data_IF_044946773717
#
_entry.id   IF_044946773717
#
_cell.length_a   1.000
_cell.length_b   1.000
_cell.length_c   1.000
_cell.angle_alpha   90.00
_cell.angle_beta   90.00
_cell.angle_gamma   90.00
#
_symmetry.space_group_name_H-M   'P 1'
#
loop_
_entity.id
_entity.type
_entity.pdbx_description
1 polymer ?
#
# COMPACT_ATOMS: atom_id res chain seq x y z
N UNK A 1 -15.22 9.85 8.61
CA UNK A 1 -16.35 10.08 10.11
C UNK A 1 -15.94 10.62 11.30
N UNK A 2 -17.16 10.04 11.96
CA UNK A 2 -16.66 10.65 13.49
C UNK A 2 -15.81 10.31 14.17
N UNK A 3 -15.96 8.99 14.51
CA UNK A 3 -14.88 7.93 15.14
C UNK A 3 -13.50 8.14 14.32
N UNK A 4 -13.38 8.12 13.14
CA UNK A 4 -12.53 8.69 12.66
C UNK A 4 -11.61 9.40 13.16
N UNK A 5 -11.98 10.68 13.51
CA UNK A 5 -11.61 11.80 13.56
C UNK A 5 -10.83 11.82 15.10
N UNK A 6 -11.31 11.39 15.97
CA UNK A 6 -11.35 11.00 17.49
C UNK A 6 -10.41 10.08 17.64
N UNK A 7 -10.06 9.13 17.00
CA UNK A 7 -8.55 8.32 17.19
C UNK A 7 -7.71 9.08 16.73
N UNK A 8 -7.71 9.92 15.69
CA UNK A 8 -6.58 10.37 15.04
C UNK A 8 -6.52 11.46 15.54
N UNK A 9 -7.25 11.89 16.12
CA UNK A 9 -6.83 13.78 16.96
C UNK A 9 -6.70 14.56 15.90
N UNK A 10 -7.62 14.24 14.75
CA UNK A 10 -7.80 15.41 13.63
C UNK A 10 -8.25 16.64 14.09
N UNK A 11 -8.25 17.68 13.47
CA UNK A 11 -9.16 19.18 14.08
C UNK A 11 -10.54 19.12 13.98
N UNK A 12 -10.75 20.12 14.59
CA UNK A 12 -12.35 19.78 14.70
C UNK A 12 -13.07 20.82 13.55
N UNK A 13 -12.33 21.14 12.61
CA UNK A 13 -12.80 21.54 11.44
C UNK A 13 -12.41 20.24 9.92
N UNK A 14 -12.25 18.90 10.63
CA UNK A 14 -11.71 18.25 9.70
C UNK A 14 -13.57 17.33 9.10
N UNK A 15 -13.38 17.43 7.83
CA UNK A 15 -14.38 16.84 7.13
C UNK A 15 -13.63 15.92 6.09
N UNK A 16 -14.12 14.68 6.14
CA UNK A 16 -13.83 13.75 5.38
C UNK A 16 -14.28 13.94 3.76
N UNK A 17 -13.75 14.09 2.44
CA UNK A 17 -14.35 14.24 0.92
C UNK A 17 -14.96 13.39 0.77
N UNK A 18 -15.95 13.27 0.18
CA UNK A 18 -16.87 12.36 -0.33
C UNK A 18 -17.12 12.41 -1.80
N UNK A 19 -16.92 11.50 -2.72
CA UNK A 19 -17.66 11.67 -4.32
C UNK A 19 -18.59 10.52 -4.58
N UNK A 20 -19.22 10.76 -5.63
CA UNK A 20 -20.59 10.23 -5.92
C UNK A 20 -20.30 9.41 -7.72
N UNK A 21 -20.87 8.56 -7.86
CA UNK A 21 -20.76 8.30 -9.19
C UNK A 21 -21.91 8.55 -9.89
N UNK A 22 -21.87 9.57 -11.41
CA UNK A 22 -23.24 9.87 -11.89
C UNK A 22 -23.00 8.47 -13.05
N UNK A 23 -24.45 8.31 -13.16
CA UNK A 23 -24.72 7.02 -14.13
C UNK A 23 -24.60 7.15 -15.23
N UNK A 24 -24.01 6.37 -16.43
CA UNK A 24 -24.06 7.13 -17.77
C UNK A 24 -25.81 7.13 -18.41
N UNK A 25 -25.58 8.37 -18.78
CA UNK A 25 -26.66 8.33 -19.43
C UNK A 25 -26.62 8.09 -21.17
N UNK A 26 -27.51 7.20 -21.58
CA UNK A 26 -27.85 6.95 -23.32
C UNK A 26 -29.38 6.96 -23.66
N UNK A 27 -28.57 7.82 -25.29
CA UNK A 27 -29.75 7.24 -25.42
C UNK A 27 -30.28 6.17 -26.18
N UNK A 28 -31.91 6.65 -25.80
CA UNK A 28 -32.83 5.11 -26.06
C UNK A 28 -34.41 5.34 -26.24
N UNK A 29 -34.80 4.05 -26.84
CA UNK A 29 -35.93 4.10 -26.78
C UNK A 29 -36.99 3.75 -25.71
N UNK A 30 -36.33 3.38 -24.70
CA UNK A 30 -37.01 3.14 -23.35
C UNK A 30 -37.48 4.61 -23.07
N UNK A 31 -38.91 4.20 -22.17
CA UNK A 31 -39.14 5.20 -20.99
C UNK A 31 -37.92 5.09 -19.89
N UNK A 32 -37.64 6.25 -19.52
CA UNK A 32 -36.54 6.59 -18.59
C UNK A 32 -37.95 6.89 -17.10
N UNK A 33 -38.61 7.97 -17.82
CA UNK A 33 -39.48 8.49 -16.15
C UNK A 33 -39.62 10.32 -16.43
N UNK A 34 -40.35 10.89 -15.61
CA UNK A 34 -40.57 12.31 -15.24
C UNK A 34 -39.24 12.88 -14.84
N UNK A 35 -38.56 13.38 -15.37
CA UNK A 35 -36.85 14.13 -15.01
C UNK A 35 -37.18 15.29 -14.86
N UNK A 36 -38.20 15.60 -15.35
CA UNK A 36 -38.14 17.34 -15.71
C UNK A 36 -39.47 17.85 -14.76
N UNK A 37 -40.00 16.86 -13.84
CA UNK A 37 -41.21 17.23 -12.78
C UNK A 37 -42.27 17.40 -13.45
N UNK A 38 -42.66 17.16 -14.74
CA UNK A 38 -44.08 17.84 -15.17
C UNK A 38 -45.00 16.83 -15.34
N UNK A 39 -45.04 15.74 -14.69
CA UNK A 39 -45.90 14.92 -14.78
C UNK A 39 -46.15 13.52 -15.68
N UNK A 40 -45.34 14.09 -16.99
CA UNK A 40 -45.03 13.15 -18.11
C UNK A 40 -43.73 12.24 -18.10
N UNK A 41 -44.08 10.80 -18.20
CA UNK A 41 -42.83 10.01 -18.46
C UNK A 41 -42.42 10.17 -19.67
N UNK A 42 -40.47 10.98 -19.65
CA UNK A 42 -39.84 10.85 -20.62
C UNK A 42 -38.59 9.82 -21.05
N UNK A 43 -38.27 10.27 -22.72
CA UNK A 43 -37.61 9.36 -23.07
C UNK A 43 -36.09 10.04 -23.11
N UNK A 44 -35.08 9.38 -22.99
CA UNK A 44 -33.85 9.80 -23.18
C UNK A 44 -33.40 9.88 -25.39
N UNK A 45 -33.82 10.81 -25.90
CA UNK A 45 -33.93 10.49 -27.39
C UNK A 45 -32.57 11.42 -27.77
N UNK A 46 -32.05 12.17 -27.24
CA UNK A 46 -31.25 13.89 -27.68
C UNK A 46 -29.92 13.38 -26.51
N UNK A 47 -28.75 14.27 -27.04
CA UNK A 47 -27.76 14.35 -26.45
C UNK A 47 -28.21 14.97 -25.09
N UNK A 48 -29.15 16.22 -25.72
CA UNK A 48 -29.95 17.47 -24.97
C UNK A 48 -30.62 16.77 -23.62
N UNK A 49 -30.79 15.86 -23.87
CA UNK A 49 -31.88 14.65 -22.81
C UNK A 49 -30.59 14.50 -21.68
N UNK A 50 -29.62 13.59 -22.65
CA UNK A 50 -28.44 13.13 -21.92
C UNK A 50 -27.85 14.09 -20.67
N UNK A 51 -27.86 15.05 -21.32
CA UNK A 51 -26.98 16.25 -20.13
C UNK A 51 -28.23 16.69 -19.31
N UNK A 52 -29.43 16.68 -19.60
CA UNK A 52 -30.60 17.39 -18.54
C UNK A 52 -30.50 15.78 -17.74
N UNK A 53 -30.84 14.64 -18.35
CA UNK A 53 -30.81 13.59 -17.29
C UNK A 53 -29.96 13.66 -16.65
N UNK A 54 -28.43 13.93 -16.59
CA UNK A 54 -27.14 13.83 -16.02
C UNK A 54 -27.60 15.25 -14.65
N UNK A 55 -27.67 15.79 -15.11
CA UNK A 55 -27.69 17.29 -14.48
C UNK A 55 -29.17 16.70 -13.60
N UNK A 56 -30.15 16.30 -13.53
CA UNK A 56 -31.19 15.81 -12.57
C UNK A 56 -30.41 15.02 -11.45
N UNK A 57 -29.80 13.95 -11.77
CA UNK A 57 -29.60 13.09 -11.09
C UNK A 57 -28.44 13.33 -10.02
N UNK A 58 -27.50 14.31 -10.79
CA UNK A 58 -26.68 15.56 -9.86
C UNK A 58 -26.90 16.13 -8.65
N UNK A 59 -28.21 16.67 -9.25
CA UNK A 59 -28.95 18.07 -8.72
C UNK A 59 -29.72 17.00 -7.27
N UNK A 60 -29.98 16.11 -7.37
CA UNK A 60 -30.75 15.06 -6.74
C UNK A 60 -29.79 14.81 -5.86
N UNK A 61 -28.52 14.49 -5.89
CA UNK A 61 -27.33 13.95 -5.17
C UNK A 61 -27.13 15.22 -4.34
N UNK A 62 -27.49 16.62 -4.89
CA UNK A 62 -26.87 17.54 -3.92
C UNK A 62 -27.58 17.83 -3.04
N UNK A 63 -29.01 18.04 -3.57
CA UNK A 63 -30.04 17.86 -2.78
C UNK A 63 -30.32 17.38 -1.13
N UNK A 64 -30.06 15.83 -1.63
CA UNK A 64 -30.22 14.62 -0.76
C UNK A 64 -28.92 14.68 0.10
N UNK A 65 -28.00 15.49 -0.03
CA UNK A 65 -26.65 15.16 0.68
C UNK A 65 -26.91 16.33 1.79
N UNK A 66 -27.32 17.66 1.36
CA UNK A 66 -27.95 18.81 1.89
C UNK A 66 -28.67 18.60 2.83
N UNK A 67 -29.80 18.01 2.62
CA UNK A 67 -30.93 17.37 3.49
C UNK A 67 -30.35 16.29 4.60
N UNK A 68 -29.43 15.85 4.57
CA UNK A 68 -28.71 14.81 5.80
C UNK A 68 -28.00 15.41 6.48
N UNK A 69 -27.45 16.82 6.09
CA UNK A 69 -26.72 17.97 6.97
C UNK A 69 -25.66 16.93 7.92
N UNK A 70 -24.67 16.11 6.93
CA UNK A 70 -23.55 15.24 7.50
C UNK A 70 -22.68 16.59 7.62
N UNK A 71 -22.47 16.06 9.29
CA UNK A 71 -21.17 17.46 10.04
C UNK A 71 -19.71 16.90 9.73
N UNK A 72 -19.60 15.69 9.23
CA UNK A 72 -18.39 14.85 9.16
C UNK A 72 -17.84 14.70 7.66
N UNK A 73 -18.84 14.91 6.65
CA UNK A 73 -18.75 14.59 5.42
C UNK A 73 -18.61 15.84 4.85
N UNK A 74 -17.53 16.13 3.44
CA UNK A 74 -17.66 17.19 2.54
C UNK A 74 -17.89 16.34 1.09
N UNK A 75 -18.88 16.63 0.74
CA UNK A 75 -19.07 16.70 -0.50
C UNK A 75 -18.34 17.55 -1.68
N UNK A 76 -17.35 16.34 -2.19
CA UNK A 76 -16.40 17.70 -3.18
C UNK A 76 -16.98 17.03 -4.53
N UNK A 77 -17.64 16.36 -5.12
CA UNK A 77 -18.62 16.31 -6.07
C UNK A 77 -18.09 14.98 -7.19
N UNK A 78 -18.07 14.84 -8.42
CA UNK A 78 -18.37 13.33 -9.16
C UNK A 78 -17.15 12.50 -9.73
N UNK A 79 -17.47 11.29 -9.86
CA UNK A 79 -16.68 10.60 -10.75
C UNK A 79 -17.69 10.02 -11.71
N UNK A 80 -16.80 10.90 -13.32
CA UNK A 80 -17.49 10.20 -14.39
C UNK A 80 -17.14 8.62 -14.34
N UNK A 81 -18.42 7.82 -14.94
CA UNK A 81 -18.19 6.50 -14.69
C UNK A 81 -17.84 5.44 -15.39
N UNK A 82 -17.22 5.89 -16.88
CA UNK A 82 -17.20 5.20 -17.75
C UNK A 82 -15.54 5.18 -17.85
N UNK A 83 -14.91 4.63 -17.86
CA UNK A 83 -13.74 4.74 -18.09
C UNK A 83 -13.05 4.84 -19.32
N UNK A 84 -13.21 5.20 -20.14
CA UNK A 84 -13.23 5.66 -21.46
C UNK A 84 -13.98 6.97 -22.04
N UNK A 85 -13.25 7.63 -22.47
CA UNK A 85 -13.86 8.63 -23.84
C UNK A 85 -14.18 7.91 -25.55
N UNK A 86 -15.50 7.22 -25.34
CA UNK A 86 -14.96 6.55 -26.90
C UNK A 86 -16.17 6.87 -27.69
N UNK A 87 -15.40 7.46 -29.21
CA UNK A 87 -16.21 8.19 -30.30
C UNK A 87 -16.96 7.34 -30.93
N UNK A 88 -16.45 5.98 -30.72
CA UNK A 88 -16.93 4.89 -31.96
C UNK A 88 -18.66 4.23 -31.63
N UNK A 89 -18.63 4.58 -30.17
CA UNK A 89 -19.87 3.92 -29.47
C UNK A 89 -20.90 4.92 -29.44
N UNK A 90 -20.24 6.19 -29.42
CA UNK A 90 -21.44 7.35 -29.55
C UNK A 90 -20.71 8.55 -30.61
N UNK A 91 -21.34 8.62 -31.18
CA UNK A 91 -20.46 10.20 -31.90
C UNK A 91 -20.71 11.12 -31.15
N UNK A 92 -21.63 11.49 -29.87
CA UNK A 92 -21.87 12.70 -28.89
C UNK A 92 -20.95 12.40 -28.16
N UNK A 93 -19.70 11.39 -27.51
CA UNK A 93 -19.37 11.22 -25.80
C UNK A 93 -18.70 12.11 -25.82
N UNK A 94 -17.85 13.08 -26.75
CA UNK A 94 -16.87 13.83 -25.98
C UNK A 94 -17.58 15.28 -25.91
N UNK A 95 -18.75 15.81 -26.62
CA UNK A 95 -19.27 16.19 -26.25
C UNK A 95 -20.58 16.48 -24.79
N UNK A 96 -20.83 15.33 -24.78
CA UNK A 96 -21.40 14.77 -23.16
C UNK A 96 -20.76 15.31 -22.32
N UNK A 97 -19.42 14.49 -22.55
CA UNK A 97 -18.32 14.46 -20.93
C UNK A 97 -18.18 15.86 -20.48
N UNK A 98 -17.65 17.10 -21.60
CA UNK A 98 -17.22 18.52 -21.37
C UNK A 98 -18.81 19.18 -21.08
N UNK A 99 -20.23 18.82 -21.53
CA UNK A 99 -20.93 19.52 -21.30
C UNK A 99 -21.30 19.26 -19.79
N UNK A 100 -21.13 17.53 -19.28
CA UNK A 100 -21.42 17.57 -17.87
C UNK A 100 -20.51 17.81 -17.25
N UNK A 101 -19.39 17.79 -17.04
CA UNK A 101 -17.81 18.30 -16.68
C UNK A 101 -18.20 20.22 -16.29
N UNK A 102 -18.77 20.70 -17.31
CA UNK A 102 -19.01 22.26 -17.03
C UNK A 102 -20.53 22.08 -16.19
N UNK A 103 -21.27 21.33 -16.38
CA UNK A 103 -22.50 21.41 -15.76
C UNK A 103 -22.35 21.44 -13.80
N UNK A 104 -21.25 19.81 -13.60
CA UNK A 104 -20.97 19.85 -12.42
C UNK A 104 -20.07 21.18 -11.75
N UNK A 105 -18.82 21.45 -12.49
CA UNK A 105 -18.09 22.80 -11.93
C UNK A 105 -18.81 24.28 -11.91
N UNK A 106 -20.65 24.42 -12.49
CA UNK A 106 -21.20 25.35 -12.71
C UNK A 106 -21.97 25.55 -11.41
N UNK A 107 -21.87 24.21 -10.53
CA UNK A 107 -22.29 23.64 -9.61
C UNK A 107 -21.69 24.48 -8.52
N UNK A 108 -19.96 24.10 -8.31
CA UNK A 108 -19.02 24.57 -7.60
C UNK A 108 -18.56 23.07 -6.94
N UNK A 109 -18.74 22.03 -7.86
CA UNK A 109 -18.43 20.69 -7.52
C UNK A 109 -17.33 20.25 -8.83
N UNK A 110 -16.44 19.16 -7.87
CA UNK A 110 -15.21 18.63 -9.06
C UNK A 110 -15.98 17.46 -9.49
N UNK A 111 -15.24 17.33 -10.87
CA UNK A 111 -15.26 16.05 -11.44
C UNK A 111 -14.03 15.38 -11.58
N UNK A 112 -13.89 13.87 -12.02
CA UNK A 112 -12.69 13.15 -11.46
C UNK A 112 -13.25 12.11 -12.75
N UNK A 113 -11.98 11.92 -13.24
CA UNK A 113 -12.20 10.58 -14.11
C UNK A 113 -10.97 9.67 -14.01
N UNK A 114 -11.43 8.69 -14.00
CA UNK A 114 -10.18 6.93 -13.41
C UNK A 114 -10.37 5.90 -14.95
N UNK A 115 -9.41 6.56 -16.05
CA UNK A 115 -10.22 5.39 -16.63
C UNK A 115 -8.53 4.54 -16.96
N UNK A 116 -8.81 3.33 -17.51
CA UNK A 116 -7.73 2.93 -17.73
C UNK A 116 -6.66 2.72 -18.57
N UNK A 117 -5.62 2.12 -18.24
CA UNK A 117 -4.10 2.61 -18.81
C UNK A 117 -4.15 2.71 -20.42
N UNK A 118 -4.37 2.91 -21.11
CA UNK A 118 -4.47 2.81 -22.38
C UNK A 118 -6.13 2.93 -23.25
N UNK A 119 -6.91 3.53 -22.27
CA UNK A 119 -8.84 3.59 -22.51
C UNK A 119 -8.13 4.64 -23.70
N UNK A 120 -9.54 4.26 -24.66
CA UNK A 120 -9.72 5.57 -25.50
C UNK A 120 -10.39 7.01 -24.90
N UNK A 121 -9.61 7.94 -25.59
CA UNK A 121 -10.22 9.17 -24.97
C UNK A 121 -9.36 9.93 -23.62
N UNK A 122 -8.72 8.82 -22.98
CA UNK A 122 -7.95 9.26 -21.83
C UNK A 122 -7.29 10.91 -22.30
N UNK A 123 -6.23 10.87 -23.23
CA UNK A 123 -5.53 11.87 -23.69
C UNK A 123 -6.15 13.65 -23.57
N UNK A 124 -7.54 13.34 -24.03
CA UNK A 124 -8.33 14.89 -23.95
C UNK A 124 -9.27 15.29 -22.61
N UNK A 125 -8.25 14.30 -21.49
CA UNK A 125 -9.29 14.32 -20.10
C UNK A 125 -9.08 15.71 -19.57
N UNK A 126 -7.81 16.23 -20.00
CA UNK A 126 -7.54 18.02 -19.84
C UNK A 126 -8.45 18.96 -20.54
N UNK A 127 -8.57 18.41 -21.93
CA UNK A 127 -9.37 19.33 -22.83
C UNK A 127 -10.72 19.95 -21.97
N UNK A 128 -11.04 18.18 -22.36
CA UNK A 128 -12.73 18.17 -21.78
C UNK A 128 -12.90 19.14 -19.98
N UNK A 129 -12.02 19.18 -19.31
CA UNK A 129 -11.62 20.08 -18.56
C UNK A 129 -12.18 19.24 -16.76
N UNK A 130 -12.01 18.02 -16.88
CA UNK A 130 -11.99 16.74 -15.36
C UNK A 130 -10.77 17.64 -14.46
N UNK A 131 -11.38 18.30 -13.56
CA UNK A 131 -10.75 18.75 -11.90
C UNK A 131 -9.19 17.63 -11.88
N UNK A 132 -9.57 16.46 -11.97
CA UNK A 132 -8.38 15.11 -11.83
C UNK A 132 -8.81 13.91 -12.87
N UNK A 133 -7.26 13.66 -13.54
CA UNK A 133 -7.50 12.26 -14.50
C UNK A 133 -6.25 11.69 -13.60
N UNK A 134 -6.96 9.80 -13.29
CA UNK A 134 -5.84 9.23 -12.12
C UNK A 134 -6.32 7.34 -13.20
N UNK A 135 -4.82 7.74 -13.62
CA UNK A 135 -4.58 6.32 -14.40
C UNK A 135 -5.00 4.73 -13.66
N UNK A 136 -5.19 4.25 -14.20
CA UNK A 136 -5.60 2.62 -13.61
C UNK A 136 -4.46 2.12 -14.37
N UNK A 137 -3.57 1.77 -13.69
CA UNK A 137 -2.65 0.32 -14.49
C UNK A 137 -3.49 -1.19 -14.70
N UNK A 138 -3.79 -1.15 -14.03
CA UNK A 138 -4.71 -2.74 -14.18
C UNK A 138 -3.86 -4.26 -14.29
N UNK A 139 -2.58 -4.14 -14.48
CA UNK A 139 -1.71 -4.79 -14.04
C UNK A 139 -2.14 -6.21 -13.38
N UNK A 140 -2.73 -5.75 -11.96
CA UNK A 140 -3.77 -7.31 -11.45
C UNK A 140 -4.59 -7.50 -12.13
N UNK A 141 -4.91 -7.52 -13.49
CA UNK A 141 -6.27 -7.95 -13.90
C UNK A 141 -6.01 -8.29 -15.51
N UNK A 142 -4.97 -7.88 -15.70
CA UNK A 142 -5.19 -7.93 -17.25
C UNK A 142 -3.65 -9.11 -17.44
N UNK A 143 -3.80 -10.07 -17.62
CA UNK A 143 -2.88 -11.51 -18.63
C UNK A 143 -1.74 -10.97 -19.70
N UNK A 144 -2.06 -9.80 -20.07
CA UNK A 144 -0.64 -8.82 -21.31
C UNK A 144 0.15 -8.23 -20.09
N UNK A 145 -0.38 -7.15 -19.55
CA UNK A 145 0.62 -6.41 -18.70
C UNK A 145 1.09 -7.32 -17.67
N UNK A 146 0.57 -8.82 -17.02
CA UNK A 146 1.05 -9.48 -16.47
C UNK A 146 2.54 -10.03 -17.03
N UNK A 147 2.93 -10.04 -18.26
CA UNK A 147 4.35 -10.57 -18.74
C UNK A 147 5.27 -9.94 -18.60
N UNK A 148 5.55 -8.96 -18.27
CA UNK A 148 6.66 -8.08 -18.30
C UNK A 148 6.29 -6.59 -17.36
N UNK A 149 5.67 -7.18 -15.97
CA UNK A 149 5.01 -5.82 -15.05
C UNK A 149 6.22 -4.86 -14.93
N UNK A 150 7.38 -4.90 -14.89
CA UNK A 150 8.25 -3.73 -14.52
C UNK A 150 8.19 -3.08 -15.79
N UNK A 151 8.22 -3.51 -17.31
CA UNK A 151 8.55 -2.74 -18.49
C UNK A 151 6.75 -2.23 -18.89
N UNK A 152 5.84 -3.06 -18.65
CA UNK A 152 4.39 -2.46 -18.36
C UNK A 152 4.19 -1.16 -17.52
N UNK A 153 5.06 -1.26 -16.29
CA UNK A 153 4.54 0.08 -15.25
C UNK A 153 5.63 1.04 -15.95
N UNK A 154 7.00 1.10 -16.53
CA UNK A 154 7.56 1.85 -17.14
C UNK A 154 7.13 2.71 -18.13
N UNK A 155 6.45 2.05 -19.04
CA UNK A 155 5.53 2.26 -19.89
C UNK A 155 4.25 3.66 -19.42
N UNK A 156 3.61 2.80 -18.27
CA UNK A 156 2.88 3.43 -17.61
C UNK A 156 2.94 4.83 -16.69
N UNK A 157 4.73 4.75 -15.88
CA UNK A 157 4.78 5.85 -15.77
C UNK A 157 4.37 7.40 -16.41
N UNK A 158 5.72 6.81 -17.31
CA UNK A 158 6.03 7.45 -18.88
C UNK A 158 4.61 8.24 -19.28
N UNK A 159 3.68 7.35 -19.18
CA UNK A 159 2.46 8.15 -19.97
C UNK A 159 1.68 8.88 -18.94
N UNK A 160 1.28 8.32 -17.72
CA UNK A 160 0.99 9.40 -16.84
C UNK A 160 1.88 10.21 -16.55
N UNK A 161 3.17 10.55 -16.60
CA UNK A 161 3.93 11.30 -15.89
C UNK A 161 3.60 12.85 -17.42
N UNK A 162 3.81 12.07 -18.67
CA UNK A 162 2.72 13.03 -19.87
C UNK A 162 1.89 13.76 -19.88
N UNK A 163 0.99 13.66 -19.41
CA UNK A 163 -0.59 13.67 -19.48
C UNK A 163 -0.56 14.42 -17.71
N UNK A 164 0.09 14.56 -17.10
CA UNK A 164 -0.03 14.98 -15.63
C UNK A 164 -1.36 13.90 -15.21
N UNK A 165 -1.05 12.57 -15.40
CA UNK A 165 -2.08 11.69 -14.56
C UNK A 165 -1.65 11.75 -12.77
N UNK A 166 -2.62 11.02 -12.44
CA UNK A 166 -3.00 10.48 -11.13
C UNK A 166 -2.36 9.61 -11.07
N UNK A 167 -2.26 8.12 -9.79
CA UNK A 167 -2.32 7.02 -10.49
C UNK A 167 -3.50 6.56 -9.33
N UNK A 168 -3.86 4.85 -9.84
CA UNK A 168 -4.82 4.46 -9.00
C UNK A 168 -3.92 2.93 -8.97
N UNK A 169 -3.77 3.05 -7.08
CA UNK A 169 -3.06 1.83 -6.56
C UNK A 169 -3.95 0.56 -6.46
N UNK A 170 -3.86 -0.32 -7.22
CA UNK A 170 -4.85 -1.21 -6.98
C UNK A 170 -4.67 -2.89 -6.19
N UNK A 171 -5.14 -2.99 -4.79
CA UNK A 171 -5.27 -4.11 -4.22
C UNK A 171 -5.83 -4.86 -4.27
N UNK A 172 -5.62 -5.64 -5.43
CA UNK A 172 -6.58 -6.91 -5.88
C UNK A 172 -7.66 -7.48 -4.56
N UNK A 173 -8.81 -8.01 -4.27
CA UNK A 173 -9.31 -7.86 -3.54
C UNK A 173 -9.47 -9.58 -3.57
N UNK A 174 -8.82 -10.01 -1.83
CA UNK A 174 -8.77 -11.12 -1.58
C UNK A 174 -6.83 -11.23 -1.53
N UNK A 175 -6.32 -10.03 -2.16
CA UNK A 175 -5.05 -10.64 -1.82
C UNK A 175 -4.08 -10.79 -0.34
N UNK A 176 -4.94 -10.74 0.73
CA UNK A 176 -4.19 -11.31 2.09
C UNK A 176 -4.12 -12.63 2.05
N UNK A 177 -5.36 -13.66 1.48
CA UNK A 177 -5.59 -14.75 1.27
C UNK A 177 -5.77 -15.30 -0.37
N UNK A 178 -4.87 -14.42 -0.81
CA UNK A 178 -4.50 -15.02 -2.47
C UNK A 178 -3.42 -14.44 -3.24
N UNK A 179 -1.77 -14.20 -2.04
CA UNK A 179 -0.88 -13.85 -2.27
C UNK A 179 -0.40 -14.08 -3.84
N UNK A 180 -0.14 -14.97 -4.15
CA UNK A 180 0.54 -15.07 -5.45
C UNK A 180 -0.77 -15.00 -6.39
N UNK A 181 -0.20 -14.79 -7.66
CA UNK A 181 0.78 -13.83 -8.01
C UNK A 181 1.09 -12.67 -7.82
N UNK A 182 -0.18 -11.83 -7.03
CA UNK A 182 -0.75 -10.68 -7.26
C UNK A 182 0.01 -9.74 -6.28
N UNK A 183 0.59 -10.11 -4.94
CA UNK A 183 1.33 -9.66 -3.79
C UNK A 183 2.61 -9.04 -5.01
N UNK A 184 3.38 -9.60 -5.99
CA UNK A 184 4.48 -9.17 -6.88
C UNK A 184 3.15 -7.81 -7.71
N UNK A 185 2.25 -8.23 -8.11
CA UNK A 185 2.01 -6.98 -9.15
C UNK A 185 1.79 -5.81 -8.19
N UNK A 186 1.03 -5.77 -6.96
CA UNK A 186 0.75 -4.90 -5.65
C UNK A 186 2.37 -3.97 -5.27
N UNK A 187 2.85 -5.05 -5.17
CA UNK A 187 4.84 -4.27 -5.37
C UNK A 187 5.57 -3.49 -6.14
N UNK A 188 5.16 -4.45 -7.34
CA UNK A 188 5.46 -3.51 -8.30
C UNK A 188 4.43 -2.13 -8.68
N UNK A 189 3.70 -1.69 -8.18
CA UNK A 189 3.51 -0.41 -8.31
C UNK A 189 4.16 0.51 -7.08
N UNK A 190 3.97 0.01 -6.29
CA UNK A 190 4.65 0.66 -5.01
C UNK A 190 6.23 1.06 -5.43
N UNK A 191 7.22 -0.49 -6.05
CA UNK A 191 8.39 0.45 -6.86
C UNK A 191 8.22 1.41 -7.41
N UNK A 192 7.51 1.09 -8.74
CA UNK A 192 7.14 1.99 -9.85
C UNK A 192 6.51 3.44 -9.13
N UNK A 193 6.19 3.51 -8.53
CA UNK A 193 5.51 4.97 -7.86
C UNK A 193 6.44 5.78 -7.25
N UNK A 194 7.04 4.76 -6.52
CA UNK A 194 8.26 5.14 -4.80
C UNK A 194 9.40 6.02 -5.62
N UNK A 195 10.10 5.74 -6.74
CA UNK A 195 10.77 5.74 -7.93
C UNK A 195 10.52 7.08 -9.00
N UNK A 196 9.62 7.32 -9.86
CA UNK A 196 9.13 8.25 -10.07
C UNK A 196 8.32 9.43 -10.28
N UNK A 197 8.57 9.74 -8.68
CA UNK A 197 7.26 11.27 -8.83
C UNK A 197 6.62 11.05 -8.69
N UNK A 198 5.94 9.87 -8.89
CA UNK A 198 4.38 9.38 -8.22
C UNK A 198 4.08 9.14 -6.92
N UNK A 199 4.38 8.78 -6.37
CA UNK A 199 4.62 9.00 -4.83
C UNK A 199 4.41 10.25 -3.95
N UNK A 200 5.01 11.39 -4.34
CA UNK A 200 4.43 12.62 -3.85
C UNK A 200 3.48 13.81 -4.95
N UNK A 201 4.20 13.94 -6.25
CA UNK A 201 3.74 14.50 -7.16
C UNK A 201 2.30 14.54 -7.92
N UNK A 202 1.99 13.24 -7.52
CA UNK A 202 0.48 12.98 -8.13
C UNK A 202 -0.73 12.79 -7.30
N UNK A 203 -2.07 12.37 -7.99
CA UNK A 203 -2.95 12.05 -6.79
C UNK A 203 -3.05 10.78 -7.03
N UNK A 204 -3.67 10.01 -5.74
CA UNK A 204 -4.27 9.06 -5.52
C UNK A 204 -5.36 8.50 -5.63
N UNK A 205 -5.55 7.29 -6.36
CA UNK A 205 -6.69 6.51 -5.88
C UNK A 205 -6.44 5.21 -5.52
N UNK A 206 -7.26 4.72 -4.64
CA UNK A 206 -6.95 3.30 -3.55
C UNK A 206 -8.38 2.50 -4.45
N UNK A 207 -7.90 1.08 -4.94
CA UNK A 207 -8.92 0.01 -5.56
C UNK A 207 -8.38 -0.74 -4.29
N UNK A 208 -9.78 -1.53 -3.80
CA UNK A 208 -9.20 -2.77 -2.53
C UNK A 208 -10.23 -3.55 -2.48
N UNK A 209 -10.97 -3.35 -3.29
CA UNK A 209 -12.62 -4.35 -3.73
C UNK A 209 -13.83 -4.00 -2.66
N UNK A 210 -14.88 -4.71 -2.33
CA UNK A 210 -15.89 -3.77 -1.40
C UNK A 210 -15.76 -4.22 -0.12
N UNK A 211 -16.50 -3.74 0.56
CA UNK A 211 -17.01 -4.14 2.02
C UNK A 211 -15.13 -3.39 2.82
N UNK A 212 -15.03 -4.28 3.69
CA UNK A 212 -13.86 -4.44 4.68
C UNK A 212 -12.37 -3.84 3.64
N UNK A 213 -12.09 -4.57 2.29
CA UNK A 213 -11.35 -4.49 1.42
C UNK A 213 -10.05 -5.07 2.05
N UNK A 214 -9.25 -5.27 1.07
CA UNK A 214 -7.70 -5.87 1.20
C UNK A 214 -6.41 -5.19 2.23
N UNK A 215 -7.15 -3.96 2.22
CA UNK A 215 -5.96 -3.29 3.19
C UNK A 215 -6.49 -3.59 4.19
N UNK A 216 -7.61 -3.09 4.77
CA UNK A 216 -7.96 -3.32 5.89
C UNK A 216 -7.44 -5.01 6.34
N UNK A 217 -7.53 -5.95 5.68
CA UNK A 217 -7.24 -7.73 5.57
C UNK A 217 -5.83 -7.54 6.06
N UNK A 218 -5.06 -6.50 5.47
CA UNK A 218 -3.52 -6.79 5.60
C UNK A 218 -3.35 -5.87 6.58
N UNK A 219 -3.89 -4.61 7.40
CA UNK A 219 -4.21 -3.99 8.31
C UNK A 219 -3.48 -5.03 9.45
N UNK A 220 -4.49 -5.61 9.58
CA UNK A 220 -5.05 -6.70 10.93
C UNK A 220 -4.44 -7.96 11.01
N UNK A 221 -3.93 -8.44 9.64
CA UNK A 221 -3.22 -9.77 9.63
C UNK A 221 -2.08 -10.03 10.85
N UNK A 222 -1.73 -10.65 11.42
CA UNK A 222 -0.80 -11.85 11.97
C UNK A 222 0.45 -12.25 10.90
N UNK A 223 0.35 -12.56 9.67
CA UNK A 223 1.14 -12.69 8.79
C UNK A 223 2.11 -11.71 7.80
N UNK A 224 3.41 -12.01 8.80
CA UNK A 224 3.97 -10.41 8.72
C UNK A 224 4.22 -10.00 7.06
N UNK A 225 3.86 -10.87 5.89
CA UNK A 225 4.34 -10.44 4.46
C UNK A 225 2.83 -10.04 4.44
N UNK A 226 2.22 -10.54 4.64
CA UNK A 226 0.57 -9.73 4.38
C UNK A 226 0.66 -8.29 5.65
N UNK A 227 1.00 -8.37 6.18
CA UNK A 227 1.01 -7.08 7.28
C UNK A 227 1.64 -6.06 6.61
N UNK A 228 2.97 -6.39 6.01
CA UNK A 228 3.92 -5.48 5.45
C UNK A 228 3.65 -4.66 4.17
N UNK A 229 2.34 -5.09 3.57
CA UNK A 229 1.70 -4.63 2.22
C UNK A 229 1.18 -3.31 2.92
N UNK A 230 0.74 -3.15 4.15
CA UNK A 230 -0.52 -2.56 4.72
C UNK A 230 0.78 -1.36 4.79
N UNK A 231 1.76 -1.69 5.87
CA UNK A 231 2.79 -0.58 6.60
C UNK A 231 3.26 0.02 5.45
N UNK A 232 3.61 -0.82 4.18
CA UNK A 232 4.29 -0.24 2.75
C UNK A 232 3.39 0.99 2.15
N UNK A 233 2.26 0.52 1.91
CA UNK A 233 1.14 1.46 1.31
C UNK A 233 1.24 2.23 2.19
N UNK A 234 1.07 2.50 3.62
CA UNK A 234 0.97 3.33 4.47
C UNK A 234 2.38 4.58 4.58
N UNK A 235 3.23 4.20 4.60
CA UNK A 235 4.92 4.68 4.18
C UNK A 235 4.58 5.34 2.76
N UNK A 236 4.02 4.83 1.57
CA UNK A 236 3.42 5.17 0.04
C UNK A 236 2.93 6.80 0.44
N UNK A 237 1.49 6.54 0.89
CA UNK A 237 0.63 7.38 1.45
C UNK A 237 1.08 9.13 2.06
N UNK A 238 2.42 8.57 3.27
CA UNK A 238 3.00 9.24 3.72
C UNK A 238 4.45 9.88 2.64
N UNK A 239 4.68 9.56 1.59
CA UNK A 239 5.40 9.78 0.65
C UNK A 239 6.80 9.40 1.49
N UNK A 240 6.85 8.42 2.47
CA UNK A 240 8.73 7.76 2.85
C UNK A 240 8.36 6.85 2.82
N UNK A 241 7.75 5.93 1.56
CA UNK A 241 8.29 4.70 1.25
C UNK A 241 9.83 5.04 0.55
N UNK A 242 10.70 4.20 1.10
CA UNK A 242 11.55 3.82 0.36
C UNK A 242 12.19 2.52 -0.34
N UNK A 243 11.97 2.26 -1.58
CA UNK A 243 12.37 0.85 -2.20
C UNK A 243 13.36 1.02 -2.96
N UNK A 244 14.80 0.95 -2.75
CA UNK A 244 15.89 1.47 -3.86
C UNK A 244 16.08 -0.08 -4.51
N UNK A 245 16.66 0.25 -5.61
CA UNK A 245 17.01 -0.93 -7.06
C UNK A 245 18.03 -1.62 -6.17
N UNK A 246 18.90 -1.75 -5.66
CA UNK A 246 19.77 -2.70 -5.15
C UNK A 246 19.61 -2.12 -3.68
N UNK A 247 19.01 -3.56 -2.99
CA UNK A 247 19.28 -4.07 -1.61
C UNK A 247 20.41 -4.64 -0.48
N UNK A 248 21.52 -3.97 -0.30
CA UNK A 248 22.10 -4.34 0.26
C UNK A 248 21.81 -4.60 2.19
N UNK A 249 22.00 -5.55 2.45
CA UNK A 249 21.99 -6.17 3.66
C UNK A 249 23.01 -5.74 4.62
N UNK A 250 22.55 -4.58 5.88
CA UNK A 250 23.09 -4.09 6.95
C UNK A 250 22.50 -5.16 8.07
N UNK A 251 23.87 -5.64 8.36
CA UNK A 251 24.29 -6.46 9.71
C UNK A 251 25.44 -6.21 10.76
N UNK A 252 25.59 -7.36 11.70
CA UNK A 252 27.36 -7.42 12.16
C UNK A 252 27.97 -8.36 11.99
N UNK A 253 28.78 -8.45 11.17
CA UNK A 253 29.49 -9.69 10.54
C UNK A 253 30.47 -10.09 11.42
N UNK A 254 30.44 -9.35 12.55
CA UNK A 254 31.86 -10.30 13.57
C UNK A 254 30.81 -9.35 14.93
N UNK A 255 30.72 -10.37 15.87
CA UNK A 255 29.91 -10.37 17.33
C UNK A 255 31.15 -10.78 18.26
N UNK A 256 30.84 -10.04 19.19
CA UNK A 256 31.56 -11.02 20.50
C UNK A 256 30.46 -11.34 21.63
N UNK A 257 30.61 -12.22 22.26
CA UNK A 257 29.68 -12.74 23.45
C UNK A 257 30.71 -13.50 24.43
N UNK A 258 30.28 -13.21 25.86
CA UNK A 258 30.68 -13.59 26.71
C UNK A 258 30.16 -15.05 27.15
N UNK A 259 30.68 -15.76 27.45
CA UNK A 259 30.26 -17.47 27.68
C UNK A 259 29.15 -17.61 28.41
N UNK A 260 28.00 -18.18 27.95
CA UNK A 260 26.67 -18.15 28.75
C UNK A 260 25.84 -16.86 28.77
N UNK A 261 26.12 -16.11 27.59
CA UNK A 261 25.58 -14.90 27.47
C UNK A 261 24.37 -15.14 26.05
N UNK A 262 23.75 -14.03 25.96
CA UNK A 262 22.87 -14.15 25.18
C UNK A 262 22.79 -13.00 24.52
N UNK A 263 23.44 -13.25 22.71
CA UNK A 263 23.73 -11.66 21.88
C UNK A 263 22.34 -11.54 21.08
N UNK A 264 22.77 -10.45 20.95
CA UNK A 264 21.23 -9.50 20.43
C UNK A 264 22.01 -9.06 18.65
N UNK A 265 21.92 -10.06 17.89
CA UNK A 265 22.03 -8.69 16.50
C UNK A 265 20.89 -8.27 15.44
N UNK A 266 20.74 -7.08 15.27
CA UNK A 266 19.87 -7.08 14.39
C UNK A 266 20.25 -6.94 12.56
N UNK A 267 18.96 -6.98 11.91
CA UNK A 267 19.44 -7.72 10.47
C UNK A 267 18.37 -6.70 9.62
N UNK A 268 18.72 -5.95 8.79
CA UNK A 268 17.78 -5.60 7.62
C UNK A 268 18.43 -4.94 6.39
N UNK A 269 17.20 -5.25 5.41
CA UNK A 269 17.96 -4.79 3.90
C UNK A 269 17.69 -3.35 4.18
N UNK A 270 18.49 -2.52 3.23
CA UNK A 270 18.55 -1.26 3.08
C UNK A 270 16.76 -0.75 2.43
N UNK A 271 16.08 0.35 2.66
CA UNK A 271 14.76 0.56 2.81
C UNK A 271 13.60 0.00 3.33
N UNK A 272 12.80 -0.37 3.19
CA UNK A 272 11.48 -0.78 3.19
C UNK A 272 11.27 -2.34 2.56
N UNK A 273 12.23 -2.71 2.28
CA UNK A 273 11.87 -4.14 1.32
C UNK A 273 11.25 -5.05 2.24
N UNK A 274 10.05 -5.97 2.11
CA UNK A 274 10.15 -7.02 2.84
C UNK A 274 10.80 -8.05 2.88
N UNK A 275 11.46 -8.61 4.03
CA UNK A 275 12.63 -9.35 4.19
C UNK A 275 12.13 -10.76 4.91
N UNK A 276 12.78 -11.79 4.86
CA UNK A 276 12.74 -13.20 5.41
C UNK A 276 13.64 -13.95 5.25
N UNK A 277 14.61 -13.38 7.11
CA UNK A 277 15.71 -13.78 6.95
C UNK A 277 15.55 -15.09 7.29
N UNK A 278 16.54 -16.36 7.04
CA UNK A 278 16.34 -17.77 7.82
C UNK A 278 17.74 -18.23 8.11
N UNK A 279 17.91 -18.74 9.42
CA UNK A 279 18.91 -19.59 9.22
C UNK A 279 19.75 -20.61 8.18
N UNK A 280 20.81 -20.16 7.48
CA UNK A 280 21.30 -21.21 7.11
C UNK A 280 22.09 -22.37 7.11
N UNK A 281 23.14 -21.60 8.09
CA UNK A 281 23.51 -22.97 8.74
C UNK A 281 23.69 -22.13 10.36
N UNK A 282 23.71 -23.60 10.83
CA UNK A 282 23.58 -23.19 12.69
C UNK A 282 25.60 -22.96 13.08
N UNK A 283 25.25 -22.95 14.26
CA UNK A 283 26.45 -22.41 14.80
C UNK A 283 27.05 -24.20 15.49
N UNK A 284 28.68 -24.12 15.23
CA UNK A 284 29.26 -25.19 15.87
C UNK A 284 29.38 -25.59 17.09
N UNK A 285 29.73 -24.07 18.14
CA UNK A 285 29.60 -24.24 19.60
C UNK A 285 28.63 -23.17 20.29
N UNK A 286 27.66 -23.69 19.73
CA UNK A 286 26.11 -22.62 19.99
C UNK A 286 25.18 -22.50 19.45
N UNK A 287 23.53 -21.87 19.52
CA UNK A 287 22.59 -22.29 18.70
C UNK A 287 22.45 -20.80 18.41
N UNK A 288 21.99 -20.21 17.30
CA UNK A 288 21.36 -19.36 16.88
C UNK A 288 19.79 -19.41 16.27
N UNK A 289 19.19 -18.86 16.71
CA UNK A 289 17.35 -18.56 16.10
C UNK A 289 17.45 -16.93 15.69
N UNK A 290 16.29 -17.04 14.56
CA UNK A 290 16.24 -15.33 13.96
C UNK A 290 14.27 -15.67 14.53
N UNK A 291 14.46 -14.02 14.51
CA UNK A 291 12.99 -13.56 14.86
C UNK A 291 12.62 -12.58 14.08
N UNK A 292 11.79 -12.53 13.05
CA UNK A 292 11.07 -11.76 11.79
C UNK A 292 10.55 -10.68 12.43
N UNK A 293 9.93 -11.02 13.30
CA UNK A 293 8.55 -9.45 13.51
C UNK A 293 9.65 -8.68 14.66
N UNK A 294 10.61 -8.94 15.03
CA UNK A 294 11.50 -7.97 15.30
C UNK A 294 12.82 -7.70 14.94
N UNK A 295 12.96 -8.56 13.44
CA UNK A 295 14.18 -8.22 12.51
C UNK A 295 15.84 -8.46 13.40
N UNK A 296 15.35 -9.07 14.33
CA UNK A 296 16.69 -9.61 14.95
C UNK A 296 17.07 -11.32 15.23
N UNK A 297 18.36 -11.84 15.12
CA UNK A 297 19.46 -13.37 15.58
C UNK A 297 19.17 -12.61 16.99
N UNK A 298 19.25 -13.76 17.08
CA UNK A 298 20.05 -14.31 18.55
C UNK A 298 20.75 -15.59 18.81
N UNK A 299 22.13 -15.37 19.22
CA UNK A 299 23.09 -15.97 19.05
C UNK A 299 23.44 -16.76 20.98
N UNK A 300 23.78 -17.89 21.03
CA UNK A 300 23.86 -18.35 22.48
C UNK A 300 24.94 -19.32 22.99
N UNK A 301 26.13 -19.24 22.98
CA UNK A 301 27.01 -20.13 22.97
C UNK A 301 26.42 -21.33 24.03
N UNK A 302 27.82 -22.24 23.78
CA UNK A 302 26.99 -23.41 24.33
C UNK A 302 28.35 -23.40 25.65
N UNK A 303 27.55 -23.58 27.02
CA UNK A 303 27.68 -23.01 28.44
C UNK A 303 29.01 -23.20 28.61
N UNK A 304 30.01 -24.22 28.09
CA UNK A 304 31.60 -23.94 28.99
C UNK A 304 32.22 -23.56 27.36
N UNK A 305 31.84 -23.22 26.36
CA UNK A 305 32.80 -23.02 25.39
C UNK A 305 33.45 -21.78 25.02
N UNK A 306 34.73 -21.33 24.91
CA UNK A 306 35.51 -20.03 24.63
C UNK A 306 36.14 -20.18 23.36
N UNK A 307 36.29 -19.29 22.34
CA UNK A 307 36.49 -19.62 21.42
C UNK A 307 36.18 -18.75 19.98
N UNK A 308 36.32 -19.07 19.21
CA UNK A 308 36.04 -18.44 17.55
C UNK A 308 34.54 -19.31 16.83
N UNK A 309 33.57 -19.61 17.17
CA UNK A 309 32.39 -19.88 16.56
C UNK A 309 31.79 -18.89 15.14
N UNK A 310 31.27 -19.74 14.28
CA UNK A 310 30.51 -18.56 13.18
C UNK A 310 29.25 -19.81 12.78
N UNK A 311 28.31 -18.88 12.48
CA UNK A 311 27.11 -19.65 11.71
C UNK A 311 26.58 -18.33 10.22
N UNK A 312 25.65 -18.91 9.77
CA UNK A 312 25.45 -18.02 8.19
C UNK A 312 23.49 -17.84 8.68
N UNK A 313 23.38 -17.12 7.85
CA UNK A 313 21.87 -16.29 7.65
C UNK A 313 21.63 -15.91 6.09
N UNK A 314 20.37 -16.58 5.68
CA UNK A 314 20.25 -16.06 3.61
C UNK A 314 19.06 -15.28 4.12
N UNK A 315 18.90 -15.04 3.03
CA UNK A 315 17.93 -14.17 2.59
C UNK A 315 17.61 -13.79 1.62
N UNK A 316 16.64 -14.16 0.90
CA UNK A 316 16.29 -13.80 -0.73
C UNK A 316 15.76 -12.03 -0.98
N UNK A 317 16.87 -11.56 -1.49
CA UNK A 317 16.71 -10.24 -1.98
C UNK A 317 15.27 -10.18 -3.07
N UNK A 318 14.56 -8.57 -2.91
CA UNK A 318 13.92 -8.30 -3.87
C UNK A 318 14.23 -8.11 -5.47
N UNK A 319 15.01 -8.77 -6.15
CA UNK A 319 15.60 -9.23 -7.22
C UNK A 319 15.56 -10.56 -7.74
N UNK A 320 14.81 -11.49 -6.56
CA UNK A 320 14.89 -13.06 -6.19
C UNK A 320 16.25 -13.72 -5.90
N UNK A 321 17.40 -12.97 -6.02
CA UNK A 321 18.55 -13.53 -5.35
C UNK A 321 18.74 -13.95 -4.28
N UNK A 322 19.22 -14.95 -3.62
CA UNK A 322 19.59 -15.31 -2.27
C UNK A 322 20.84 -14.92 -1.92
N UNK A 323 21.40 -14.43 -0.79
CA UNK A 323 22.55 -14.08 -0.04
C UNK A 323 22.60 -14.52 0.87
N UNK A 324 23.46 -15.23 1.28
CA UNK A 324 24.25 -16.05 2.73
C UNK A 324 25.47 -15.06 3.60
N UNK A 325 24.62 -14.46 4.55
CA UNK A 325 25.60 -13.87 5.46
C UNK A 325 26.55 -14.55 6.50
N UNK A 326 27.57 -14.24 6.53
CA UNK A 326 28.09 -15.13 7.13
C UNK A 326 28.65 -14.54 8.71
N UNK A 327 28.38 -14.76 9.89
CA UNK A 327 28.54 -13.79 11.18
C UNK A 327 30.09 -14.60 11.95
N UNK A 328 30.55 -14.27 12.41
CA UNK A 328 31.60 -14.86 13.08
C UNK A 328 31.88 -14.40 14.97
N UNK A 329 32.03 -14.90 15.17
CA UNK A 329 31.41 -15.06 17.00
C UNK A 329 32.57 -15.35 17.24
N UNK A 330 33.44 -14.32 18.29
CA UNK A 330 34.49 -14.54 19.25
C UNK A 330 34.17 -14.70 20.98
N UNK A 331 34.03 -15.63 21.21
CA UNK A 331 33.26 -16.24 22.63
C UNK A 331 34.39 -16.34 23.68
N UNK A 332 34.09 -14.79 24.76
CA UNK A 332 35.04 -14.52 25.55
C UNK A 332 34.51 -15.63 27.12
N UNK A 333 35.98 -15.73 27.91
CA UNK A 333 35.45 -16.15 29.40
C UNK A 333 36.75 -16.76 29.31
N UNK A 334 36.86 -17.14 31.04
CA UNK A 334 38.04 -17.72 31.58
C UNK A 334 37.82 -18.81 30.96
N UNK A 335 38.65 -19.93 30.74
CA UNK A 335 38.77 -21.53 30.38
C UNK A 335 38.87 -21.84 31.23
N UNK A 336 37.74 -22.66 31.55
CA UNK A 336 37.75 -24.06 32.77
C UNK A 336 38.36 -25.09 32.30
N UNK A 337 39.84 -24.53 31.99
CA UNK A 337 41.03 -25.80 31.74
C UNK A 337 41.12 -26.44 33.51
N UNK A 338 40.41 -26.78 33.79
CA UNK A 338 40.76 -27.60 35.06
C UNK A 338 41.93 -28.84 34.61
N UNK A 339 42.46 -28.35 35.42
CA UNK A 339 44.19 -29.20 35.52
C UNK A 339 43.84 -30.57 36.00
N UNK A 340 43.75 -31.28 34.80
CA UNK A 340 43.57 -32.86 34.65
C UNK A 340 44.79 -33.54 36.06
N UNK A 341 44.72 -34.18 37.07
CA UNK A 341 45.68 -35.36 37.41
C UNK A 341 46.15 -36.25 36.78
N UNK A 342 47.25 -36.39 36.86
CA UNK A 342 47.76 -37.96 35.41
C UNK A 342 46.48 -39.31 35.67
N UNK A 343 46.32 -39.71 34.38
CA UNK A 343 45.51 -41.25 34.31
C UNK A 343 46.11 -42.00 34.87
N UNK A 344 45.32 -43.15 35.47
CA UNK A 344 45.05 -44.06 35.52
C UNK A 344 43.79 -44.97 34.57
N UNK A 345 44.47 -45.89 34.07
CA UNK A 345 43.47 -47.17 33.06
C UNK A 345 42.73 -47.40 33.84
N UNK A 346 41.72 -47.82 33.31
CA UNK A 346 40.71 -48.89 33.19
C UNK A 346 39.57 -48.97 31.95
N UNK A 347 39.83 -49.81 31.30
CA UNK A 347 38.58 -50.49 30.50
C UNK A 347 37.17 -51.30 31.48
N UNK A 348 36.13 -51.16 31.21
CA UNK A 348 35.36 -51.98 30.61
C UNK A 348 33.62 -51.87 30.17
N UNK A 349 33.29 -52.30 29.22
CA UNK A 349 32.22 -52.86 28.96
C UNK A 349 30.70 -52.49 29.12
N UNK A 350 29.92 -51.52 27.97
CA UNK A 350 28.45 -52.15 28.06
C UNK A 350 27.76 -51.53 28.23
N UNK A 351 26.45 -51.47 27.60
CA UNK A 351 24.93 -50.97 27.96
C UNK A 351 24.24 -50.32 27.42
N UNK A 352 23.30 -50.30 26.31
CA UNK A 352 22.04 -50.06 25.70
C UNK A 352 21.18 -49.00 25.62
N UNK A 353 20.50 -48.26 24.93
CA UNK A 353 19.92 -47.29 25.16
C UNK A 353 18.46 -47.22 25.92
N UNK A 354 17.49 -46.81 25.82
CA UNK A 354 16.11 -46.76 25.52
C UNK A 354 15.60 -45.55 25.09
N UNK A 355 14.75 -45.83 23.87
CA UNK A 355 13.99 -45.37 23.15
C UNK A 355 13.12 -44.63 24.08
N UNK A 356 12.08 -42.95 24.46
CA UNK A 356 11.02 -43.45 24.40
C UNK A 356 9.95 -42.44 23.20
N UNK A 357 8.32 -42.51 23.30
CA UNK A 357 7.78 -42.59 22.22
C UNK A 357 7.10 -40.87 22.43
N UNK A 358 7.20 -40.44 21.25
CA UNK A 358 6.07 -39.03 21.25
C UNK A 358 5.14 -38.74 21.65
N UNK A 359 4.26 -37.66 21.34
CA UNK A 359 3.18 -37.55 21.67
C UNK A 359 2.55 -36.01 20.98
N UNK A 360 1.53 -36.46 20.12
CA UNK A 360 1.04 -35.17 18.73
C UNK A 360 -0.48 -34.63 19.84
N UNK A 361 -0.35 -33.05 19.75
CA UNK A 361 -1.47 -33.03 19.91
C UNK A 361 -2.24 -31.85 18.87
N UNK A 362 -3.37 -32.41 18.72
CA UNK A 362 -3.91 -31.54 17.04
C UNK A 362 -4.88 -30.20 17.59
N UNK A 363 -5.40 -29.61 17.22
CA UNK A 363 -6.28 -28.78 17.09
C UNK A 363 -7.54 -28.77 17.79
N UNK A 364 -8.18 -27.80 18.72
CA UNK A 364 -9.75 -27.66 19.12
C UNK A 364 -9.89 -26.33 18.67
N UNK A 365 -10.66 -26.22 17.82
CA UNK A 365 -11.22 -24.33 17.38
C UNK A 365 -12.67 -23.93 17.87
N UNK A 366 -12.78 -22.69 17.63
CA UNK A 366 -13.94 -21.92 18.65
C UNK A 366 -14.33 -20.08 17.75
N UNK A 367 -15.32 -20.31 17.54
CA UNK A 367 -15.78 -18.94 17.05
C UNK A 367 -16.28 -18.51 17.96
N UNK A 368 -16.02 -17.13 18.12
CA UNK A 368 -17.21 -15.94 18.92
C UNK A 368 -17.24 -14.86 17.98
N UNK A 369 -18.52 -14.14 17.45
CA UNK A 369 -18.60 -12.99 17.12
C UNK A 369 -18.39 -12.17 17.56
N UNK A 370 -18.35 -11.03 17.10
CA UNK A 370 -18.45 -9.36 17.82
C UNK A 370 -17.91 -8.09 16.76
N UNK A 371 -18.87 -6.97 16.38
CA UNK A 371 -18.80 -6.29 15.92
C UNK A 371 -17.47 -5.48 15.42
N UNK A 372 -17.19 -5.12 14.13
CA UNK A 372 -16.02 -4.36 13.84
C UNK A 372 -16.65 -2.56 13.40
N UNK A 373 -15.68 -1.73 14.50
CA UNK A 373 -16.33 -0.51 14.13
C UNK A 373 -14.71 -0.25 13.81
N UNK A 374 -14.80 0.65 12.35
CA UNK A 374 -13.69 1.11 11.33
C UNK A 374 -12.91 2.47 11.64
N UNK A 375 -12.11 2.71 11.96
CA UNK A 375 -10.90 3.72 12.27
C UNK A 375 -9.60 3.64 11.52
N UNK A 376 -9.15 4.47 10.66
CA UNK A 376 -8.35 5.17 10.01
C UNK A 376 -7.94 6.15 9.73
N UNK A 377 -6.83 6.57 9.83
CA UNK A 377 -5.93 7.87 10.04
C UNK A 377 -4.39 8.09 9.61
N UNK A 378 -3.73 9.02 9.41
CA UNK A 378 -3.91 10.38 9.59
C UNK A 378 -2.91 11.26 8.58
N UNK A 379 -3.78 12.56 8.33
CA UNK A 379 -2.81 13.21 7.26
C UNK A 379 -1.90 14.70 7.70
N UNK A 380 -1.26 15.04 6.67
CA UNK A 380 -0.16 16.05 7.29
C UNK A 380 1.07 15.91 7.38
N UNK A 381 2.35 16.44 7.00
CA UNK A 381 2.86 17.98 6.28
C UNK A 381 3.33 18.09 5.29
N UNK A 382 3.26 19.08 4.65
CA UNK A 382 4.35 20.26 3.71
C UNK A 382 4.05 21.34 4.12
N UNK A 383 4.14 21.95 5.37
CA UNK A 383 4.12 23.67 5.42
C UNK A 383 4.98 24.47 5.36
N UNK A 384 4.89 25.21 4.13
CA UNK A 384 5.88 26.07 3.49
C UNK A 384 6.10 26.92 4.55
N UNK A 385 7.38 27.09 5.14
CA UNK A 385 7.85 28.27 5.78
C UNK A 385 8.49 29.71 4.79
N UNK A 386 7.65 31.12 4.88
CA UNK A 386 8.19 32.18 4.46
C UNK A 386 8.05 32.92 5.81
N UNK A 387 8.66 32.83 6.71
CA UNK A 387 8.69 34.49 7.15
C UNK A 387 9.19 35.49 7.28
N UNK A 388 8.47 36.86 7.18
CA UNK A 388 8.66 37.90 7.11
C UNK A 388 10.10 38.64 7.49
N UNK A 389 10.75 39.25 7.01
CA UNK A 389 11.71 40.49 7.70
C UNK A 389 10.73 41.68 6.74
N UNK A 390 10.23 42.73 7.74
CA UNK A 390 9.75 43.84 7.60
C UNK A 390 11.19 44.80 8.05
N UNK A 391 11.15 45.73 7.19
CA UNK A 391 11.99 46.75 6.99
C UNK A 391 11.45 48.08 6.11
N UNK A 392 11.17 48.71 6.74
CA UNK A 392 10.45 50.12 6.63
C UNK A 392 11.58 51.42 5.40
N UNK A 393 11.52 51.48 4.75
CA UNK A 393 11.42 53.14 4.56
C UNK A 393 11.12 54.11 3.38
N UNK A 394 9.96 54.90 3.63
CA UNK A 394 9.78 55.98 3.01
C UNK A 394 10.52 56.54 1.60
N UNK A 395 9.33 56.93 0.36
CA UNK A 395 9.27 58.04 -0.58
C UNK A 395 10.31 57.73 -1.66
N UNK A 396 9.01 57.74 -2.77
CA UNK A 396 8.85 58.80 -3.83
C UNK A 396 8.02 58.42 -4.82
N UNK A 397 6.79 59.19 -4.93
CA UNK A 397 6.05 59.57 -6.21
C UNK A 397 7.14 60.59 -6.59
N UNK A 398 7.45 60.10 -8.56
CA UNK A 398 7.28 60.55 -9.61
C UNK A 398 6.54 59.74 -10.77
N UNK A 399 5.74 60.80 -11.55
CA UNK A 399 5.19 61.15 -12.50
C UNK A 399 4.55 59.38 -13.08
#
# INVERSE_FOLDING_TARGET
TAELKADLDLPDTHKTAVYLTVPYPKISDLVFGDWNGDGIDEKISTLDDCVDVYCWFVDECIRRFAEKGYEHLDFKGFFWCSESIIEDENDYEVELAHRCVEQIQSRGYQSIFIPYFQSAGSWMAEDIGFDATILQPNLSFNAWAQKDPERFMEDFVATAAKYHFGIQMEMKENLASNMEPYADYFLQYLVSASRSGMMTDAVHAYYQGAGYGSVHQCAVSSDVRVRWFYDALYKFVKGTLSLPSEAEVEYESEITVEKGGLYKGRMKLEGDWFNDFTVAKQALNGTVSYYPALGEFRYRPDRTYVGEDSFAIAVQKPDGTTEELTVRVTVTGESDAESAPAASDGEASGGDAPQDKGTNWALIGGLAAGAVVLVGGIAAAVAVMTGRRAGGKDKKKKK
#
